data_IF_207943434708
#
_entry.id   IF_207943434708
#
_cell.length_a   1.000
_cell.length_b   1.000
_cell.length_c   1.000
_cell.angle_alpha   90.00
_cell.angle_beta   90.00
_cell.angle_gamma   90.00
#
_symmetry.space_group_name_H-M   'P 1'
#
loop_
_entity.id
_entity.type
_entity.pdbx_description
1 polymer ?
#
# COMPACT_ATOMS: atom_id res chain seq x y z
N UNK A 1 -14.86 11.51 -3.72
CA UNK A 1 -13.92 12.19 -3.62
C UNK A 1 -13.65 13.22 -3.15
N UNK A 2 -14.23 14.20 -3.12
CA UNK A 2 -14.26 15.53 -2.70
C UNK A 2 -13.98 15.36 -1.00
N UNK A 3 -15.23 14.81 -0.51
CA UNK A 3 -14.88 14.21 1.27
C UNK A 3 -13.59 14.33 1.81
N UNK A 4 -13.03 13.21 1.09
CA UNK A 4 -12.06 12.21 1.43
C UNK A 4 -10.04 13.38 1.02
N UNK A 5 -10.68 13.96 -0.09
CA UNK A 5 -9.35 15.21 -0.11
C UNK A 5 -9.98 16.30 0.75
N UNK A 6 -10.73 16.52 1.73
CA UNK A 6 -10.78 17.69 2.67
C UNK A 6 -10.50 17.30 3.64
N UNK A 7 -10.31 15.98 4.42
CA UNK A 7 -10.41 15.05 5.59
C UNK A 7 -8.52 14.80 5.54
N UNK A 8 -8.27 14.55 4.06
CA UNK A 8 -6.31 14.57 3.53
C UNK A 8 -5.64 15.76 3.93
N UNK A 9 -6.83 16.77 3.69
CA UNK A 9 -5.73 17.99 3.39
C UNK A 9 -5.98 18.38 5.45
N UNK A 10 -7.04 18.09 6.06
CA UNK A 10 -7.12 18.36 7.98
C UNK A 10 -5.99 17.80 8.13
N UNK A 11 -5.80 16.22 7.88
CA UNK A 11 -5.06 15.36 8.73
C UNK A 11 -3.30 15.94 8.42
N UNK A 12 -3.21 16.29 6.69
CA UNK A 12 -1.64 16.45 6.86
C UNK A 12 -1.27 18.05 7.40
N UNK A 13 -2.25 18.92 7.48
CA UNK A 13 -2.24 20.22 8.41
C UNK A 13 -1.26 19.70 9.85
N UNK A 14 -2.16 18.77 10.10
CA UNK A 14 -1.76 18.56 11.79
C UNK A 14 -0.55 17.61 11.87
N UNK A 15 -0.27 16.47 10.82
CA UNK A 15 0.60 15.56 10.53
C UNK A 15 2.35 16.60 10.41
N UNK A 16 2.26 17.82 8.94
CA UNK A 16 3.11 18.67 9.00
C UNK A 16 3.80 19.20 10.37
N UNK A 17 2.55 19.76 11.33
CA UNK A 17 3.08 20.60 12.45
C UNK A 17 3.81 19.78 13.42
N UNK A 18 2.98 18.51 13.71
CA UNK A 18 3.71 17.64 14.25
C UNK A 18 5.41 17.06 13.90
N UNK A 19 5.03 16.94 13.04
CA UNK A 19 6.75 16.62 12.43
C UNK A 19 7.88 18.06 12.21
N UNK A 20 7.29 18.75 12.26
CA UNK A 20 7.85 20.06 12.05
C UNK A 20 9.02 20.12 13.99
N UNK A 21 7.53 19.86 14.57
CA UNK A 21 8.25 20.40 16.24
C UNK A 21 9.24 19.35 16.23
N UNK A 22 8.95 18.01 15.93
CA UNK A 22 9.36 17.35 15.99
C UNK A 22 11.16 17.05 15.38
N UNK A 23 10.91 17.13 14.06
CA UNK A 23 11.80 17.87 13.48
C UNK A 23 13.37 18.77 14.15
N UNK A 24 12.65 19.89 14.61
CA UNK A 24 13.08 21.07 15.71
C UNK A 24 13.57 20.52 16.79
N UNK A 25 13.45 19.69 17.25
CA UNK A 25 13.41 18.78 18.40
C UNK A 25 14.59 17.68 18.85
N UNK A 26 14.36 16.81 17.20
CA UNK A 26 15.56 16.15 16.67
C UNK A 26 17.02 16.75 16.70
N UNK A 27 16.90 17.91 16.02
CA UNK A 27 17.93 18.90 15.19
C UNK A 27 18.71 19.39 16.63
N UNK A 28 17.92 19.63 17.66
CA UNK A 28 18.62 19.85 19.03
C UNK A 28 19.12 19.28 20.04
N UNK A 29 18.29 17.92 20.28
CA UNK A 29 18.49 17.21 21.11
C UNK A 29 18.98 15.35 20.98
N UNK A 30 19.24 15.18 19.69
CA UNK A 30 19.59 14.05 18.90
C UNK A 30 20.20 13.85 17.67
N UNK A 31 22.05 14.54 17.85
CA UNK A 31 22.74 14.67 16.49
C UNK A 31 23.04 13.43 16.23
N UNK A 32 23.10 13.42 15.06
CA UNK A 32 23.78 12.02 13.92
C UNK A 32 25.05 12.25 13.56
N UNK A 33 26.22 12.22 14.90
CA UNK A 33 27.57 12.68 14.49
C UNK A 33 28.14 11.02 13.55
N UNK A 34 27.85 10.42 13.86
CA UNK A 34 28.60 9.36 12.67
C UNK A 34 27.86 9.21 11.25
N UNK A 35 26.46 9.77 10.90
CA UNK A 35 26.02 9.91 9.79
C UNK A 35 26.47 11.04 9.30
N UNK A 36 26.32 12.02 10.14
CA UNK A 36 26.96 13.33 9.60
C UNK A 36 28.39 13.04 9.29
N UNK A 37 28.92 12.39 9.24
CA UNK A 37 30.39 12.48 9.11
C UNK A 37 30.52 11.28 7.84
N UNK A 38 29.95 10.50 7.46
CA UNK A 38 29.30 10.23 5.97
C UNK A 38 28.73 11.01 4.99
N UNK A 39 28.23 12.03 5.50
CA UNK A 39 27.33 12.52 4.66
C UNK A 39 27.95 14.25 4.17
N UNK A 40 27.97 14.26 2.29
CA UNK A 40 28.65 15.47 2.04
C UNK A 40 28.12 16.83 2.44
N UNK A 41 29.21 17.32 2.84
CA UNK A 41 28.82 18.99 3.35
C UNK A 41 28.73 18.78 4.44
N UNK A 42 28.22 18.02 5.03
CA UNK A 42 28.15 18.27 6.86
C UNK A 42 29.56 18.45 7.32
N UNK A 43 30.88 18.13 7.57
CA UNK A 43 32.00 18.02 7.73
C UNK A 43 32.37 19.57 7.67
N UNK A 44 32.10 19.98 5.82
CA UNK A 44 32.35 21.53 5.69
C UNK A 44 32.00 22.45 6.02
N UNK A 45 30.43 22.57 6.21
CA UNK A 45 29.91 23.33 7.13
C UNK A 45 29.61 23.46 8.66
N UNK A 46 30.54 22.34 9.11
CA UNK A 46 30.15 22.11 10.92
C UNK A 46 28.92 21.48 11.35
N UNK A 47 28.22 21.09 10.54
CA UNK A 47 26.74 21.30 11.01
C UNK A 47 26.48 19.41 11.00
N UNK A 48 25.82 19.04 12.18
CA UNK A 48 24.76 17.68 12.17
C UNK A 48 24.18 17.56 10.75
N UNK A 49 23.56 17.05 10.30
CA UNK A 49 23.25 16.35 9.28
C UNK A 49 21.72 16.54 9.63
N UNK A 50 20.36 16.47 11.13
CA UNK A 50 19.64 17.46 11.31
C UNK A 50 19.33 18.72 10.95
N UNK A 51 20.92 19.08 11.36
CA UNK A 51 20.64 20.26 11.08
C UNK A 51 21.38 21.31 9.72
N UNK A 52 21.98 20.10 8.91
CA UNK A 52 22.34 20.49 7.39
C UNK A 52 21.43 20.07 6.36
N UNK A 53 21.10 20.33 5.54
CA UNK A 53 20.64 19.89 3.88
C UNK A 53 21.63 20.05 3.09
N UNK A 54 22.34 18.93 2.34
CA UNK A 54 22.41 19.08 1.33
C UNK A 54 21.99 20.13 0.27
N UNK A 55 23.22 20.31 -0.86
CA UNK A 55 21.96 21.15 -1.41
C UNK A 55 21.26 20.61 -2.87
N UNK A 56 21.29 19.32 -2.77
CA UNK A 56 19.56 18.93 -2.83
C UNK A 56 18.55 19.15 -2.10
N UNK A 57 17.32 19.06 -2.48
CA UNK A 57 16.14 19.09 -1.86
C UNK A 57 16.03 17.56 -1.54
N UNK A 58 16.35 17.57 0.57
CA UNK A 58 15.51 16.90 1.11
C UNK A 58 14.12 16.50 1.07
N UNK A 59 13.58 15.95 0.57
CA UNK A 59 11.82 16.40 0.74
C UNK A 59 11.45 15.40 1.97
N UNK A 60 10.30 16.10 2.11
CA UNK A 60 9.83 15.31 3.10
C UNK A 60 8.40 14.37 2.56
N UNK A 61 8.19 13.11 3.46
CA UNK A 61 7.03 12.62 2.65
C UNK A 61 6.21 11.88 4.05
N UNK A 62 4.89 11.65 3.35
CA UNK A 62 3.67 11.28 4.03
C UNK A 62 3.34 9.97 3.46
N UNK A 63 3.36 8.95 4.18
CA UNK A 63 3.23 7.37 3.62
C UNK A 63 1.84 6.81 3.88
N UNK A 64 2.05 6.72 2.73
CA UNK A 64 0.38 6.64 2.31
C UNK A 64 -0.13 4.99 2.65
N UNK A 65 -0.85 4.73 3.60
CA UNK A 65 -0.94 3.43 3.84
C UNK A 65 -2.95 3.33 3.14
N UNK A 66 -2.88 2.14 2.32
CA UNK A 66 -4.10 1.73 1.79
C UNK A 66 -4.60 2.86 1.31
N UNK A 67 -4.07 2.82 0.27
CA UNK A 67 -4.44 3.73 -1.21
C UNK A 67 -5.59 2.93 -2.27
N UNK A 68 -5.39 1.28 -2.22
CA UNK A 68 -5.88 0.36 -3.03
C UNK A 68 -7.80 0.27 -2.13
N UNK A 69 -7.52 0.55 -0.78
CA UNK A 69 -8.75 0.17 -0.14
C UNK A 69 -9.48 1.51 -0.15
N UNK A 70 -9.05 3.01 -0.43
CA UNK A 70 -10.18 4.06 -0.42
C UNK A 70 -10.61 3.71 -1.92
N UNK A 71 -9.50 3.59 -2.94
CA UNK A 71 -10.49 3.25 -4.09
C UNK A 71 -11.27 2.29 -4.14
N UNK A 72 -11.30 0.78 -3.78
CA UNK A 72 -12.48 0.36 -3.66
C UNK A 72 -13.24 0.54 -2.91
N UNK A 73 -13.07 1.18 -1.68
CA UNK A 73 -13.86 1.72 -0.92
C UNK A 73 -15.23 2.66 -1.53
N UNK A 74 -14.37 3.77 -2.59
CA UNK A 74 -15.07 4.93 -3.35
C UNK A 74 -15.52 3.85 -4.44
N UNK A 75 -15.23 3.21 -5.40
CA UNK A 75 -15.93 2.49 -6.41
C UNK A 75 -17.22 1.82 -5.63
N UNK A 76 -17.29 0.76 -4.67
CA UNK A 76 -18.39 0.43 -3.85
C UNK A 76 -19.06 1.28 -3.77
N UNK A 77 -19.01 2.07 -2.42
CA UNK A 77 -20.12 3.54 -2.50
C UNK A 77 -20.45 4.11 -3.76
N UNK A 78 -19.87 4.23 -4.69
CA UNK A 78 -20.41 5.15 -6.21
C UNK A 78 -21.39 3.98 -6.53
N UNK A 79 -20.97 2.85 -6.42
CA UNK A 79 -22.10 1.41 -7.29
C UNK A 79 -22.82 1.49 -6.56
N UNK A 80 -22.76 1.13 -5.67
CA UNK A 80 -24.37 0.20 -4.31
C UNK A 80 -24.77 1.68 -3.88
N UNK A 81 -24.12 2.11 -3.28
CA UNK A 81 -24.90 3.71 -2.75
C UNK A 81 -25.65 4.70 -4.05
N UNK A 82 -24.87 5.26 -4.39
CA UNK A 82 -25.26 6.49 -5.72
C UNK A 82 -25.70 6.00 -7.20
N UNK A 83 -25.54 4.70 -7.43
CA UNK A 83 -25.51 4.48 -8.95
C UNK A 83 -26.74 3.37 -8.71
N UNK A 84 -26.87 2.26 -7.58
CA UNK A 84 -27.49 1.44 -7.53
C UNK A 84 -28.76 2.02 -6.67
N UNK A 85 -28.71 2.76 -5.84
CA UNK A 85 -29.57 3.09 -4.68
C UNK A 85 -29.79 2.07 -4.07
N UNK A 86 -29.28 0.80 -3.50
CA UNK A 86 -29.67 -0.12 -2.35
C UNK A 86 -29.48 0.70 -1.27
N UNK A 87 -28.75 1.17 -0.58
CA UNK A 87 -28.83 1.38 1.03
C UNK A 87 -28.40 3.12 0.72
N UNK A 88 -28.76 3.62 2.11
CA UNK A 88 -28.67 5.54 2.18
C UNK A 88 -27.11 5.51 2.83
N UNK A 89 -26.11 5.90 2.92
CA UNK A 89 -24.92 6.54 3.46
C UNK A 89 -25.38 6.11 4.81
N UNK A 90 -26.44 6.87 5.42
CA UNK A 90 -26.60 6.98 7.02
C UNK A 90 -26.90 5.50 7.48
N UNK A 91 -27.15 4.64 6.88
CA UNK A 91 -27.46 2.95 7.38
C UNK A 91 -26.22 2.02 7.05
N UNK A 92 -25.85 2.43 5.74
CA UNK A 92 -24.19 1.89 5.67
C UNK A 92 -23.40 2.42 6.76
N UNK A 93 -23.59 3.23 7.32
CA UNK A 93 -22.64 4.02 8.30
C UNK A 93 -22.68 2.65 9.73
N UNK A 94 -24.12 2.75 9.63
CA UNK A 94 -24.39 2.49 11.36
C UNK A 94 -24.65 0.88 10.93
N UNK A 95 -24.38 0.56 9.81
CA UNK A 95 -23.72 -1.57 9.87
C UNK A 95 -22.54 -1.21 9.83
N UNK A 96 -21.40 -0.93 9.31
CA UNK A 96 -19.75 -0.72 9.53
C UNK A 96 -19.41 -0.63 10.75
N UNK A 97 -20.67 0.51 11.78
CA UNK A 97 -20.28 0.65 13.38
C UNK A 97 -20.52 -0.97 13.88
N UNK A 98 -21.36 -1.41 13.46
CA UNK A 98 -21.53 -2.95 13.69
C UNK A 98 -20.48 -4.05 13.19
N UNK A 99 -19.65 -3.48 12.44
CA UNK A 99 -18.68 -4.61 11.70
C UNK A 99 -19.67 -5.77 10.83
N UNK A 100 -20.72 -5.00 9.81
CA UNK A 100 -20.84 -6.00 9.01
C UNK A 100 -22.46 -6.93 9.66
N UNK A 101 -22.56 -7.24 11.17
CA UNK A 101 -23.30 -7.80 12.00
C UNK A 101 -24.30 -7.66 11.64
N UNK A 102 -24.63 -9.21 10.72
CA UNK A 102 -26.41 -9.13 10.37
C UNK A 102 -26.81 -9.05 9.15
N UNK A 103 -25.65 -8.25 8.46
CA UNK A 103 -25.39 -7.63 7.00
C UNK A 103 -24.91 -8.57 5.96
N UNK A 104 -24.83 -9.43 6.11
CA UNK A 104 -23.60 -10.37 5.12
C UNK A 104 -23.90 -9.95 3.59
N UNK A 105 -25.19 -9.97 3.21
CA UNK A 105 -25.54 -10.02 1.84
C UNK A 105 -25.11 -8.60 1.33
N UNK A 106 -25.34 -7.38 1.32
CA UNK A 106 -24.81 -6.04 1.96
C UNK A 106 -23.41 -6.08 1.68
N UNK A 107 -22.96 -6.64 2.70
CA UNK A 107 -21.33 -6.74 2.55
C UNK A 107 -20.10 -7.45 1.21
N UNK A 108 -21.51 -8.78 1.10
CA UNK A 108 -21.28 -9.19 -0.17
C UNK A 108 -21.27 -8.24 -1.91
N UNK A 109 -22.44 -7.80 -1.73
CA UNK A 109 -22.44 -6.79 -2.48
C UNK A 109 -21.41 -5.48 -2.85
N UNK A 110 -20.75 -5.25 -1.43
CA UNK A 110 -19.38 -4.24 -1.74
C UNK A 110 -18.76 -4.78 -1.94
N UNK A 111 -18.20 -6.25 -1.45
CA UNK A 111 -17.27 -7.07 -1.82
C UNK A 111 -17.25 -7.14 -3.42
N UNK A 112 -18.49 -7.42 -4.24
CA UNK A 112 -18.20 -8.05 -5.61
C UNK A 112 -18.46 -6.53 -6.24
N UNK A 113 -18.50 -4.67 -5.72
CA UNK A 113 -18.13 -4.00 -6.36
C UNK A 113 -16.94 -4.38 -7.27
N UNK A 114 -16.74 -3.29 -7.85
CA UNK A 114 -15.64 -3.04 -8.88
C UNK A 114 -13.92 -2.93 -7.94
N UNK A 115 -13.19 -3.99 -7.97
CA UNK A 115 -11.95 -4.25 -7.40
C UNK A 115 -10.84 -3.94 -8.09
N UNK A 116 -9.68 -2.92 -7.74
CA UNK A 116 -8.15 -2.28 -8.33
C UNK A 116 -7.78 -4.00 -8.52
N UNK A 117 -6.97 -4.23 -9.48
CA UNK A 117 -6.29 -5.23 -10.13
C UNK A 117 -7.00 -6.24 -11.23
N UNK A 118 -8.31 -5.40 -12.00
CA UNK A 118 -8.95 -6.14 -12.31
C UNK A 118 -9.00 -5.83 -13.90
N UNK A 119 -8.31 -4.94 -14.52
CA UNK A 119 -8.55 -3.74 -15.59
C UNK A 119 -9.68 -2.97 -15.76
N UNK A 120 -10.15 -2.46 -14.90
CA UNK A 120 -11.69 -2.20 -14.60
C UNK A 120 -11.50 -0.88 -14.31
N UNK A 121 -11.78 -0.15 -15.69
CA UNK A 121 -11.71 1.53 -15.78
C UNK A 121 -12.84 1.93 -14.75
N UNK A 122 -14.07 0.99 -14.11
CA UNK A 122 -14.68 2.05 -13.14
C UNK A 122 -13.96 2.27 -11.74
N UNK A 123 -13.08 1.51 -11.26
CA UNK A 123 -12.34 1.62 -10.38
C UNK A 123 -10.77 2.12 -10.28
N UNK A 124 -10.38 1.67 -11.47
CA UNK A 124 -8.43 1.84 -11.91
C UNK A 124 -8.76 3.56 -11.69
N UNK A 125 -9.14 4.22 -12.78
CA UNK A 125 -9.88 5.66 -12.34
C UNK A 125 -9.71 6.12 -11.42
N UNK A 126 -10.93 5.93 -10.53
CA UNK A 126 -10.84 5.84 -8.93
C UNK A 126 -9.33 5.75 -8.14
N UNK A 127 -8.83 4.53 -8.55
CA UNK A 127 -7.71 4.57 -7.48
C UNK A 127 -6.34 5.64 -8.19
N UNK A 128 -6.54 5.77 -9.52
CA UNK A 128 -5.69 7.06 -9.92
C UNK A 128 -5.86 8.68 -9.34
N UNK A 129 -7.33 9.15 -9.33
CA UNK A 129 -7.59 10.14 -8.77
C UNK A 129 -7.18 9.92 -7.29
N UNK A 130 -7.21 8.98 -6.43
CA UNK A 130 -7.09 8.83 -5.14
C UNK A 130 -5.49 9.46 -4.97
N UNK A 131 -3.94 8.38 -5.60
CA UNK A 131 -3.25 8.57 -6.02
C UNK A 131 -3.12 10.37 -6.07
N UNK A 132 -3.52 10.56 -7.30
CA UNK A 132 -2.94 12.34 -8.09
C UNK A 132 -3.50 13.52 -7.05
N UNK A 133 -4.53 13.02 -6.69
CA UNK A 133 -5.49 14.29 -5.88
C UNK A 133 -4.93 14.30 -4.62
N UNK A 134 -4.21 13.11 -3.87
CA UNK A 134 -3.74 13.18 -2.50
C UNK A 134 -2.39 13.88 -2.67
N UNK A 135 -1.44 13.31 -3.30
CA UNK A 135 0.02 14.32 -3.63
C UNK A 135 -0.83 15.92 -4.10
N UNK A 136 -1.26 16.32 -5.06
CA UNK A 136 -1.75 17.22 -5.27
C UNK A 136 -2.39 18.11 -3.37
N UNK A 137 -2.59 17.28 -2.93
CA UNK A 137 -2.84 17.98 -1.51
C UNK A 137 -1.54 18.25 -0.92
N UNK A 138 -0.91 17.11 -0.88
CA UNK A 138 0.02 17.01 0.10
C UNK A 138 1.63 17.86 -0.37
N UNK A 139 1.27 17.83 -1.66
CA UNK A 139 2.74 18.82 -2.20
C UNK A 139 2.38 20.39 -1.85
N UNK A 140 1.32 21.07 -1.57
CA UNK A 140 1.12 22.58 -0.72
C UNK A 140 1.52 22.37 0.83
N UNK A 141 2.46 21.71 1.19
CA UNK A 141 2.62 21.58 2.38
C UNK A 141 4.59 21.72 2.42
N UNK A 142 4.63 22.74 3.23
CA UNK A 142 6.38 22.45 3.39
C UNK A 142 6.78 22.27 4.82
N UNK A 143 8.02 21.67 4.72
CA UNK A 143 8.99 21.67 6.58
C UNK A 143 9.47 22.70 6.87
N UNK A 144 9.75 22.95 8.02
CA UNK A 144 10.81 24.29 8.47
C UNK A 144 11.39 24.54 7.71
N UNK A 145 12.21 23.72 7.06
CA UNK A 145 13.66 24.28 5.85
C UNK A 145 13.19 24.67 4.71
N UNK A 146 11.72 24.87 4.19
CA UNK A 146 11.32 24.65 3.01
C UNK A 146 11.32 23.97 1.90
N UNK A 147 11.23 22.61 2.48
CA UNK A 147 11.13 21.64 1.49
C UNK A 147 9.54 21.11 1.23
N UNK A 148 8.92 20.56 -0.03
CA UNK A 148 7.56 20.25 -0.10
C UNK A 148 7.65 18.83 0.52
N UNK A 149 5.99 18.19 0.93
CA UNK A 149 5.73 17.60 1.43
C UNK A 149 5.67 16.52 -0.19
N UNK A 150 5.93 14.79 -0.10
CA UNK A 150 5.15 14.30 -1.13
C UNK A 150 4.67 12.67 -0.56
N UNK A 151 3.82 12.60 -1.09
CA UNK A 151 3.05 11.47 -0.84
C UNK A 151 4.07 10.13 -1.30
N UNK A 152 4.84 9.27 -0.11
CA UNK A 152 5.51 7.85 -0.68
C UNK A 152 4.78 6.33 -0.37
N UNK A 153 4.12 6.12 -1.27
CA UNK A 153 3.53 4.71 -1.33
C UNK A 153 4.20 3.40 -0.91
N UNK A 154 5.23 3.39 0.12
CA UNK A 154 5.87 2.76 0.67
C UNK A 154 5.83 2.56 2.26
N UNK A 155 4.39 1.62 2.20
CA UNK A 155 4.03 1.19 3.43
C UNK A 155 4.51 0.54 4.65
N UNK A 156 5.43 -0.14 3.66
CA UNK A 156 6.14 -1.73 4.27
C UNK A 156 4.90 -2.57 5.31
N UNK A 157 5.45 -2.99 6.47
CA UNK A 157 4.45 -3.70 7.21
C UNK A 157 3.15 -3.12 8.34
N UNK A 158 3.49 -1.35 7.79
CA UNK A 158 2.08 -0.83 8.25
C UNK A 158 0.71 -0.83 7.76
N UNK A 159 0.51 -1.36 6.61
CA UNK A 159 -0.30 -1.95 6.05
C UNK A 159 -0.87 -2.44 6.80
N UNK A 160 -0.41 -3.66 7.31
CA UNK A 160 -0.80 -4.63 9.21
C UNK A 160 -1.12 -4.12 9.84
N UNK A 161 -0.09 -3.49 10.53
CA UNK A 161 -0.35 -2.66 11.89
C UNK A 161 -1.02 -1.62 11.94
N UNK A 162 -1.37 -0.86 10.84
CA UNK A 162 -2.72 0.66 11.18
C UNK A 162 -3.80 -0.35 10.62
N UNK A 163 -4.48 -0.92 9.73
CA UNK A 163 -5.48 -2.18 9.77
C UNK A 163 -6.14 -2.46 10.34
N UNK A 164 -5.35 -3.09 11.90
CA UNK A 164 -5.85 -3.57 13.23
C UNK A 164 -6.35 -2.61 13.88
N UNK A 165 -5.98 -1.46 14.25
CA UNK A 165 -6.94 -0.06 14.32
C UNK A 165 -8.02 0.32 13.78
N UNK A 166 -8.34 0.19 12.42
CA UNK A 166 -8.83 0.60 11.20
C UNK A 166 -10.82 -0.16 11.56
N UNK A 167 -11.18 0.44 11.57
CA UNK A 167 -13.13 -0.18 11.58
C UNK A 167 -13.36 -1.02 10.02
N UNK A 168 -14.26 -1.48 10.43
CA UNK A 168 -15.02 -1.74 8.68
C UNK A 168 -14.94 -0.78 7.67
N UNK A 169 -14.79 -0.95 6.34
CA UNK A 169 -14.81 -0.13 5.26
C UNK A 169 -15.47 -0.64 4.27
N UNK A 170 -16.25 0.50 3.70
CA UNK A 170 -16.62 0.47 2.45
C UNK A 170 -16.88 -0.75 1.40
N UNK A 171 -15.35 -1.28 1.15
CA UNK A 171 -15.26 -1.93 0.21
C UNK A 171 -15.40 -3.44 0.73
N UNK A 172 -16.04 -3.75 1.61
CA UNK A 172 -16.50 -5.20 2.51
C UNK A 172 -15.61 -5.60 3.56
N UNK A 173 -14.19 -4.90 3.86
CA UNK A 173 -13.65 -5.21 5.19
C UNK A 173 -14.06 -4.82 6.70
N UNK A 174 -13.62 -6.10 6.87
CA UNK A 174 -14.32 -5.67 8.41
C UNK A 174 -12.81 -5.06 9.10
N UNK A 175 -13.76 -4.75 10.78
CA UNK A 175 -12.68 -4.93 12.14
C UNK A 175 -11.51 -5.95 11.80
N UNK A 176 -10.40 -4.89 11.96
CA UNK A 176 -9.31 -5.73 12.09
C UNK A 176 -8.52 -6.82 10.58
N UNK A 177 -9.56 -6.70 9.42
CA UNK A 177 -8.44 -7.17 8.67
C UNK A 177 -7.72 -6.32 7.94
N UNK A 178 -6.58 -7.16 7.05
CA UNK A 178 -5.50 -6.54 6.72
C UNK A 178 -6.12 -5.64 5.45
N UNK A 179 -5.19 -4.47 4.98
CA UNK A 179 -5.44 -3.50 4.26
C UNK A 179 -4.66 -4.30 2.73
N UNK A 180 -4.85 -3.60 1.97
CA UNK A 180 -3.65 -4.26 0.49
C UNK A 180 -2.56 -4.17 1.03
N UNK A 181 -1.25 -5.06 0.48
CA UNK A 181 0.13 -5.21 1.09
C UNK A 181 1.25 -4.37 0.42
N UNK A 182 0.03 -3.30 -0.43
CA UNK A 182 1.39 -2.31 -1.22
C UNK A 182 0.10 -1.27 -1.80
N UNK A 183 1.10 -0.07 -1.83
CA UNK A 183 0.02 1.01 -2.26
C UNK A 183 -0.34 0.69 -3.94
N UNK A 184 0.70 -0.17 -4.52
CA UNK A 184 0.10 -0.63 -6.22
C UNK A 184 -0.71 -2.14 -6.20
N UNK A 185 -0.48 -2.81 -4.72
CA UNK A 185 -1.02 -4.26 -4.46
C UNK A 185 -2.74 -4.13 -4.52
N UNK A 186 -3.56 -4.79 -5.18
CA UNK A 186 -5.10 -5.08 -5.06
C UNK A 186 -5.29 -5.83 -3.48
N UNK A 187 -6.42 -5.83 -3.16
CA UNK A 187 -6.93 -6.17 -2.02
C UNK A 187 -6.74 -7.84 -2.17
N UNK A 188 -6.38 -8.94 -1.14
CA UNK A 188 -6.02 -10.49 -1.39
C UNK A 188 -7.15 -10.99 -1.74
N UNK A 189 -7.01 -11.57 -2.78
CA UNK A 189 -7.89 -12.72 -3.37
C UNK A 189 -8.99 -11.69 -4.42
N UNK A 190 -9.12 -10.20 -4.40
CA UNK A 190 -9.66 -9.81 -5.34
C UNK A 190 -9.06 -9.20 -6.96
N UNK A 191 -7.93 -9.84 -6.81
CA UNK A 191 -7.58 -9.68 -7.95
C UNK A 191 -7.86 -10.97 -9.23
N UNK A 192 -9.26 -11.25 -9.47
CA UNK A 192 -9.53 -12.42 -10.13
C UNK A 192 -9.29 -12.53 -11.55
N UNK A 193 -8.73 -11.46 -11.92
CA UNK A 193 -8.58 -11.41 -14.01
C UNK A 193 -6.55 -11.67 -14.03
N UNK A 194 -6.36 -11.94 -13.21
CA UNK A 194 -4.84 -12.87 -13.40
C UNK A 194 -3.88 -11.74 -13.41
N UNK A 195 -2.66 -11.99 -13.30
CA UNK A 195 -1.58 -10.76 -13.19
C UNK A 195 -1.25 -10.24 -14.28
N UNK A 196 -1.66 -10.02 -15.24
CA UNK A 196 -1.49 -9.23 -16.56
C UNK A 196 -2.75 -8.40 -16.27
N UNK A 197 -3.47 -8.35 -15.49
CA UNK A 197 -5.04 -7.47 -15.52
C UNK A 197 -4.56 -6.65 -14.06
N UNK A 198 -3.72 -6.84 -13.41
CA UNK A 198 -2.57 -6.08 -12.19
C UNK A 198 -1.95 -5.14 -12.87
N UNK A 199 -1.10 -5.83 -13.67
CA UNK A 199 -0.24 -4.44 -14.09
C UNK A 199 -0.81 -3.45 -15.11
N UNK A 200 -1.64 -3.90 -15.63
CA UNK A 200 -2.72 -2.84 -16.76
C UNK A 200 -3.53 -1.77 -15.89
N UNK A 201 -3.81 -2.54 -14.68
CA UNK A 201 -4.74 -1.73 -13.55
C UNK A 201 -3.58 -0.69 -13.10
N UNK A 202 -2.24 -1.02 -12.77
CA UNK A 202 -1.75 -0.09 -12.01
C UNK A 202 -0.63 1.01 -13.07
N UNK A 203 -0.45 0.48 -14.11
CA UNK A 203 0.10 1.08 -15.14
C UNK A 203 -1.03 2.44 -15.73
N UNK A 204 -2.34 2.77 -15.16
CA UNK A 204 -3.49 3.73 -14.91
C UNK A 204 -2.80 4.72 -14.01
N UNK A 205 -2.10 4.78 -12.68
CA UNK A 205 -1.68 5.55 -11.93
C UNK A 205 -0.08 6.01 -12.55
N UNK A 206 0.15 7.11 -12.34
CA UNK A 206 1.07 7.67 -13.00
C UNK A 206 2.14 7.74 -11.53
N UNK A 207 2.83 6.78 -11.59
CA UNK A 207 4.08 6.28 -10.75
C UNK A 207 5.27 7.49 -10.50
N UNK A 208 4.69 8.54 -11.60
CA UNK A 208 6.21 9.14 -11.55
C UNK A 208 5.89 10.41 -11.28
N UNK A 209 4.57 10.83 -10.56
CA UNK A 209 4.35 12.09 -9.83
C UNK A 209 4.30 11.62 -8.61
N UNK A 210 4.27 10.27 -7.73
CA UNK A 210 4.27 10.21 -6.37
C UNK A 210 5.58 8.96 -6.45
N UNK A 211 5.95 9.25 -5.42
CA UNK A 211 6.89 8.32 -5.02
C UNK A 211 7.52 7.01 -4.28
N UNK A 212 8.47 6.08 -4.27
CA UNK A 212 8.18 5.22 -3.67
C UNK A 212 7.04 3.98 -3.58
N UNK A 213 6.70 3.58 -4.62
CA UNK A 213 5.49 2.25 -4.87
C UNK A 213 5.68 0.68 -4.42
N UNK A 214 4.80 0.33 -4.13
CA UNK A 214 4.85 -1.04 -3.36
C UNK A 214 3.94 -1.96 -4.35
N UNK A 215 4.01 -3.10 -5.54
CA UNK A 215 3.05 -3.80 -5.79
C UNK A 215 4.28 -5.52 -5.70
N UNK A 216 3.01 -5.81 -4.97
CA UNK A 216 3.59 -7.37 -4.38
C UNK A 216 2.63 -8.09 -5.31
N UNK A 217 3.68 -9.34 -5.93
CA UNK A 217 3.04 -10.66 -6.18
C UNK A 217 3.40 -11.47 -5.76
N UNK A 218 2.29 -12.55 -6.31
CA UNK A 218 2.75 -14.14 -5.72
C UNK A 218 2.32 -15.11 -6.41
N UNK A 219 3.60 -15.80 -6.43
CA UNK A 219 3.55 -16.85 -7.84
C UNK A 219 4.25 -18.19 -7.40
N UNK A 220 3.04 -19.30 -7.97
CA UNK A 220 3.56 -20.73 -7.16
C UNK A 220 4.98 -20.66 -7.97
N UNK A 221 6.15 -21.84 -7.69
CA UNK A 221 7.30 -22.20 -8.25
C UNK A 221 7.29 -23.04 -9.31
N UNK A 222 6.51 -23.58 -9.69
CA UNK A 222 6.10 -24.07 -11.13
C UNK A 222 6.01 -22.85 -12.17
N UNK A 223 5.57 -21.47 -12.37
CA UNK A 223 5.59 -20.73 -12.78
C UNK A 223 7.16 -20.35 -13.05
N UNK A 224 8.09 -20.75 -12.42
CA UNK A 224 9.67 -20.54 -12.96
C UNK A 224 9.75 -21.95 -13.86
N UNK A 225 9.27 -22.97 -13.79
CA UNK A 225 9.86 -24.11 -14.67
C UNK A 225 9.14 -24.18 -15.89
N UNK A 226 10.58 -25.10 -17.07
CA UNK A 226 9.56 -25.30 -18.46
C UNK A 226 9.71 -24.13 -19.26
N UNK A 227 8.63 -24.24 -19.89
CA UNK A 227 7.94 -23.58 -21.03
C UNK A 227 7.21 -21.53 -19.89
N UNK A 228 6.97 -22.16 -18.94
CA UNK A 228 6.32 -20.87 -17.78
C UNK A 228 7.59 -20.23 -17.74
N UNK A 229 8.96 -19.98 -18.11
CA UNK A 229 9.87 -19.09 -17.99
C UNK A 229 9.65 -18.33 -19.09
N UNK A 230 9.53 -18.57 -20.09
CA UNK A 230 9.29 -17.27 -21.19
C UNK A 230 7.83 -16.36 -20.68
N UNK A 231 6.98 -17.53 -20.52
CA UNK A 231 5.63 -16.30 -19.97
C UNK A 231 5.71 -15.43 -18.78
N UNK A 232 6.96 -15.86 -17.86
CA UNK A 232 7.31 -15.22 -16.49
C UNK A 232 8.22 -14.11 -17.35
N UNK A 233 9.00 -14.28 -17.91
CA UNK A 233 10.09 -13.24 -18.81
C UNK A 233 9.30 -12.50 -19.39
N UNK A 234 8.06 -12.73 -20.23
CA UNK A 234 7.25 -11.38 -21.23
C UNK A 234 6.73 -11.11 -19.65
N UNK A 235 5.99 -11.64 -18.84
CA UNK A 235 5.61 -10.79 -17.55
C UNK A 235 6.68 -9.77 -16.94
N UNK A 236 7.64 -9.69 -16.90
CA UNK A 236 8.58 -8.68 -16.51
C UNK A 236 8.77 -7.63 -17.40
N UNK A 237 8.93 -8.07 -18.80
CA UNK A 237 9.14 -6.97 -19.73
C UNK A 237 7.48 -6.19 -19.77
N UNK A 238 6.66 -6.73 -19.69
CA UNK A 238 5.37 -5.80 -19.89
C UNK A 238 5.17 -4.95 -18.81
N UNK A 239 5.64 -5.45 -17.25
CA UNK A 239 5.71 -4.31 -16.31
C UNK A 239 7.00 -3.18 -16.57
N UNK A 240 7.90 -3.44 -17.16
CA UNK A 240 8.90 -2.64 -17.95
C UNK A 240 8.15 -1.40 -19.08
N UNK A 241 8.03 -2.04 -19.54
CA UNK A 241 7.42 -1.24 -21.38
C UNK A 241 5.85 -0.78 -20.30
N UNK A 242 5.20 -0.87 -19.23
CA UNK A 242 4.17 -0.10 -18.79
C UNK A 242 4.43 1.04 -17.88
N UNK A 243 5.69 1.19 -18.20
CA UNK A 243 6.60 2.12 -16.81
C UNK A 243 6.13 2.12 -15.53
N UNK A 244 6.06 0.68 -14.76
CA UNK A 244 5.42 0.60 -13.52
C UNK A 244 6.51 0.32 -12.53
N UNK A 245 6.47 1.68 -11.54
CA UNK A 245 7.94 2.10 -10.90
C UNK A 245 8.64 1.03 -10.32
N UNK A 246 7.76 -0.24 -9.69
CA UNK A 246 8.08 -1.40 -8.94
C UNK A 246 7.37 -2.79 -9.02
N UNK A 247 7.85 -3.24 -8.47
CA UNK A 247 7.03 -5.40 -8.25
C UNK A 247 8.02 -5.80 -7.44
N UNK A 248 7.61 -6.54 -6.37
CA UNK A 248 8.43 -7.87 -5.52
C UNK A 248 7.81 -8.87 -5.66
N UNK A 249 8.45 -9.81 -5.62
CA UNK A 249 7.71 -11.40 -5.78
C UNK A 249 7.91 -12.36 -4.49
N UNK A 250 6.88 -13.15 -4.50
CA UNK A 250 6.93 -14.12 -3.23
C UNK A 250 6.78 -15.41 -4.44
N UNK A 251 7.79 -16.00 -4.47
CA UNK A 251 7.92 -17.16 -5.22
C UNK A 251 7.49 -18.52 -4.20
N UNK A 252 6.25 -18.97 -3.70
CA UNK A 252 5.96 -19.65 -2.82
C UNK A 252 4.66 -19.76 -2.63
N UNK A 253 4.06 -21.36 -2.77
CA UNK A 253 3.27 -21.84 -2.67
C UNK A 253 2.40 -21.49 -1.26
N UNK A 254 0.88 -21.86 -1.53
CA UNK A 254 0.39 -21.16 0.12
C UNK A 254 0.30 -22.50 0.92
N UNK A 255 0.35 -23.79 0.60
CA UNK A 255 0.32 -24.88 1.54
C UNK A 255 2.01 -24.82 1.97
N UNK A 256 2.68 -24.52 1.69
CA UNK A 256 4.29 -24.37 2.21
C UNK A 256 4.03 -23.30 3.42
N UNK A 257 3.64 -22.44 3.39
CA UNK A 257 3.23 -21.54 4.45
C UNK A 257 2.24 -21.69 5.43
N UNK A 258 1.35 -22.11 5.17
CA UNK A 258 0.55 -22.62 6.00
C UNK A 258 1.26 -24.25 6.50
N UNK A 259 2.17 -25.26 6.51
CA UNK A 259 2.87 -26.21 6.96
C UNK A 259 4.01 -25.49 7.84
N UNK A 260 4.37 -24.06 6.63
CA UNK A 260 5.58 -23.74 7.71
C UNK A 260 5.42 -23.11 9.28
N UNK A 261 3.55 -22.68 9.11
CA UNK A 261 3.08 -22.04 10.51
C UNK A 261 2.84 -22.89 11.01
N UNK A 262 2.63 -24.18 10.98
CA UNK A 262 2.29 -25.17 11.94
C UNK A 262 3.60 -26.00 12.13
N UNK A 263 4.76 -26.31 11.49
CA UNK A 263 5.85 -26.85 12.09
C UNK A 263 7.20 -25.77 11.10
N UNK A 264 7.34 -24.38 12.54
CA UNK A 264 8.21 -23.65 12.29
C UNK A 264 9.50 -24.16 12.39
N UNK A 265 9.62 -25.00 13.30
CA UNK A 265 11.45 -25.70 13.18
C UNK A 265 11.85 -26.25 12.13
N UNK A 266 10.97 -26.97 11.31
CA UNK A 266 11.41 -27.63 9.97
C UNK A 266 11.33 -26.49 8.53
N UNK A 267 10.60 -25.13 9.39
CA UNK A 267 11.43 -24.40 7.89
C UNK A 267 11.88 -23.09 8.10
N UNK A 268 12.51 -22.69 9.42
CA UNK A 268 13.68 -21.99 10.29
C UNK A 268 14.31 -21.14 8.82
N UNK A 269 14.92 -21.30 7.57
CA UNK A 269 15.51 -21.14 6.69
C UNK A 269 14.12 -20.70 4.85
N UNK A 270 12.99 -20.63 5.85
CA UNK A 270 12.06 -20.53 4.39
C UNK A 270 11.71 -18.71 4.61
N UNK A 271 12.58 -17.59 3.81
CA UNK A 271 12.62 -16.21 3.52
C UNK A 271 11.46 -16.18 2.92
N UNK A 272 10.40 -15.07 2.90
CA UNK A 272 9.62 -14.40 2.41
C UNK A 272 9.81 -13.12 2.16
N UNK A 273 9.00 -12.88 0.89
CA UNK A 273 8.98 -10.86 0.54
C UNK A 273 7.66 -10.04 1.41
N UNK A 274 8.01 -9.42 2.54
CA UNK A 274 6.91 -9.12 3.36
C UNK A 274 6.72 -7.64 2.35
N UNK A 275 7.04 -6.54 2.50
CA UNK A 275 7.00 -5.07 1.64
C UNK A 275 8.28 -4.77 1.70
N UNK A 276 9.22 -4.46 0.76
CA UNK A 276 10.59 -3.65 0.66
C UNK A 276 11.08 -4.35 1.30
N UNK A 277 10.96 -5.64 2.33
CA UNK A 277 12.04 -6.05 3.13
C UNK A 277 12.01 -7.60 2.42
N UNK A 278 12.85 -8.34 3.20
CA UNK A 278 13.01 -9.81 3.32
C UNK A 278 12.88 -10.50 5.13
N UNK A 279 12.33 -10.93 5.34
CA UNK A 279 12.50 -11.83 6.20
C UNK A 279 11.98 -13.76 6.83
N UNK A 280 12.66 -14.41 7.71
CA UNK A 280 12.37 -15.52 7.79
C UNK A 280 10.54 -15.60 8.35
N UNK A 281 10.02 -16.27 7.39
CA UNK A 281 8.63 -16.46 7.48
C UNK A 281 8.04 -17.06 8.80
N UNK A 282 9.00 -17.55 9.83
CA UNK A 282 8.75 -18.50 10.58
C UNK A 282 8.72 -17.12 12.11
N UNK A 283 9.74 -16.40 11.79
CA UNK A 283 10.45 -15.31 13.16
C UNK A 283 9.10 -14.01 13.10
N UNK A 284 8.24 -13.65 11.60
CA UNK A 284 7.17 -12.86 11.23
C UNK A 284 5.99 -12.99 12.92
N UNK A 285 5.42 -12.27 12.93
CA UNK A 285 3.98 -12.29 13.89
C UNK A 285 3.04 -13.34 13.48
N UNK A 286 1.77 -14.01 13.90
CA UNK A 286 1.04 -14.76 13.18
C UNK A 286 0.08 -13.98 12.72
N UNK A 287 -0.14 -12.89 12.90
CA UNK A 287 -1.43 -12.07 11.97
C UNK A 287 -0.43 -11.90 10.54
N UNK A 288 0.93 -11.80 10.38
CA UNK A 288 1.39 -10.94 9.68
C UNK A 288 1.81 -12.07 8.61
N UNK A 289 1.89 -13.55 9.01
CA UNK A 289 2.21 -14.74 8.66
C UNK A 289 1.08 -15.09 7.81
N UNK A 290 -0.20 -14.58 8.68
CA UNK A 290 -1.70 -14.95 8.33
C UNK A 290 -1.91 -14.36 6.65
N UNK A 291 -1.36 -12.46 6.69
CA UNK A 291 -1.89 -11.45 5.81
C UNK A 291 -0.71 -12.17 4.60
N UNK A 292 0.50 -12.54 4.72
CA UNK A 292 1.05 -13.31 3.78
C UNK A 292 0.48 -14.63 3.40
N UNK A 293 0.09 -15.21 3.92
CA UNK A 293 -0.68 -16.20 3.74
C UNK A 293 -2.00 -16.35 2.46
N UNK A 294 -3.01 -15.25 2.71
CA UNK A 294 -4.40 -14.41 2.49
C UNK A 294 -3.40 -13.54 1.04
N UNK A 295 -2.31 -13.54 0.42
CA UNK A 295 -2.12 -12.91 -1.19
C UNK A 295 -2.31 -13.99 -2.11
N UNK A 296 -3.05 -13.07 -2.98
CA UNK A 296 -3.42 -14.16 -4.49
C UNK A 296 -2.16 -14.98 -4.99
N UNK A 297 -2.71 -15.97 -5.27
CA UNK A 297 -1.56 -16.77 -5.79
C UNK A 297 -1.65 -16.29 -7.05
N UNK A 298 -0.59 -15.45 -8.28
CA UNK A 298 -1.33 -15.63 -9.45
C UNK A 298 -0.72 -16.71 -10.07
N UNK A 299 -2.16 -16.81 -11.34
CA UNK A 299 -1.42 -18.00 -12.17
C UNK A 299 -2.07 -17.33 -13.52
N UNK A 300 -0.75 -17.43 -14.83
CA UNK A 300 -1.39 -17.18 -16.18
C UNK A 300 -2.20 -18.13 -16.69
N UNK A 301 -3.52 -17.85 -17.42
CA UNK A 301 -4.43 -18.66 -17.81
C UNK A 301 -4.39 -20.07 -18.92
#
# INVERSE_FOLDING_TARGET
>A
MNAYIEQVRFFMDKQVRVENVTRAIYADYYPRPFASALTDGCIEQGKDLRKWRYQGRVESFSIAVGPTNVADSIAALKKVVFDEDRITMGELIKIMDKNWEGNEELRQMMLAAPKFGNDDDYVDMIAQDVHQKTEEVIEQFSDTYGSDFHLDGSAVSATYGLSLDTPATPDGRKDGDGFADGSLSPMPGMDVNGPTAVLKSCSKIDTMKTYNHLLNQKFTPQFLDGDNREVFYNYIKSWADLGISHIQFNVVDRETLIEAQKNPQEHRSLAVRVAGYSAYFVDLSKGLQDHIIERTEQHFA
#
